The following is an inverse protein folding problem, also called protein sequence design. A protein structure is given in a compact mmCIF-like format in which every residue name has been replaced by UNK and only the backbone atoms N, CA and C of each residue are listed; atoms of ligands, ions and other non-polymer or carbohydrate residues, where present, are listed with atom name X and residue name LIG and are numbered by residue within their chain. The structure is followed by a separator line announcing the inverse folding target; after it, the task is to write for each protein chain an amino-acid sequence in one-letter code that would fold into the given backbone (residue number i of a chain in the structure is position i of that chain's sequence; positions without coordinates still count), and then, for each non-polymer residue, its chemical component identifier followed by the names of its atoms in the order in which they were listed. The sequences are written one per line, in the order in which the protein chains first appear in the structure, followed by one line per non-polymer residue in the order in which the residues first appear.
data_IF_580906170627
#
_entry.id   IF_580906170627
#
_cell.length_a   1.000
_cell.length_b   1.000
_cell.length_c   1.000
_cell.angle_alpha   90.00
_cell.angle_beta   90.00
_cell.angle_gamma   90.00
#
_symmetry.space_group_name_H-M   'P 1'
#
loop_
_entity.id
_entity.type
_entity.pdbx_description
1 polymer ?
#
# COMPACT_ATOMS: atom_id res chain seq x y z
N UNK A 1 11.07 0.14 -12.23
CA UNK A 1 9.89 0.39 -12.33
C UNK A 1 9.27 1.51 -13.05
N UNK A 2 10.70 2.24 -14.00
CA UNK A 2 10.34 2.86 -15.43
C UNK A 2 9.13 2.98 -16.13
N UNK A 3 8.28 1.81 -16.37
CA UNK A 3 7.05 1.78 -17.31
C UNK A 3 5.76 2.44 -16.00
N UNK A 4 5.79 2.33 -14.94
CA UNK A 4 4.72 2.99 -14.20
C UNK A 4 5.18 4.17 -14.21
N UNK A 5 6.43 4.56 -13.80
CA UNK A 5 6.82 6.10 -13.78
C UNK A 5 6.42 6.66 -14.68
N UNK A 6 6.64 6.15 -16.19
CA UNK A 6 6.32 6.70 -17.56
C UNK A 6 5.24 7.04 -18.12
N UNK A 7 4.31 5.73 -17.77
CA UNK A 7 3.43 5.58 -18.52
C UNK A 7 1.64 5.47 -18.00
N UNK A 8 1.93 5.30 -16.58
CA UNK A 8 0.92 4.76 -15.46
C UNK A 8 0.40 5.72 -14.60
N UNK A 9 -0.83 5.99 -14.16
CA UNK A 9 -1.00 6.81 -12.92
C UNK A 9 -0.60 6.34 -11.34
N UNK A 10 -0.13 4.94 -11.21
CA UNK A 10 0.25 3.97 -10.46
C UNK A 10 0.68 3.11 -10.19
N UNK A 11 1.40 2.79 -9.13
CA UNK A 11 1.89 1.06 -8.65
C UNK A 11 1.33 0.31 -7.66
N UNK A 12 1.49 -0.71 -7.59
CA UNK A 12 0.73 -1.62 -7.02
C UNK A 12 1.51 -2.58 -6.92
N UNK A 13 2.10 -2.83 -5.40
CA UNK A 13 3.11 -3.83 -4.83
C UNK A 13 2.54 -4.98 -4.15
N UNK A 14 2.24 -5.99 -4.61
CA UNK A 14 1.88 -7.32 -4.21
C UNK A 14 2.99 -7.75 -3.06
N UNK A 15 2.66 -8.35 -1.70
CA UNK A 15 3.04 -9.00 -0.86
C UNK A 15 4.91 -8.77 -0.81
N UNK A 16 4.63 -7.37 -0.39
CA UNK A 16 5.98 -6.44 -0.17
C UNK A 16 6.57 -6.76 1.30
N UNK A 17 7.52 -6.95 1.82
CA UNK A 17 7.55 -6.98 3.46
C UNK A 17 8.08 -5.58 3.82
N UNK A 18 7.46 -5.49 4.95
CA UNK A 18 7.76 -3.59 5.50
C UNK A 18 9.17 -2.98 5.21
N UNK A 19 10.00 -3.75 5.46
CA UNK A 19 11.49 -3.77 5.54
C UNK A 19 11.84 -3.07 4.40
N UNK A 20 11.19 -3.92 2.90
CA UNK A 20 11.76 -3.54 1.79
C UNK A 20 10.96 -2.15 1.16
N UNK A 21 9.65 -2.06 1.90
CA UNK A 21 9.26 -0.64 1.58
C UNK A 21 9.88 0.74 0.66
N UNK A 22 10.96 1.15 1.64
CA UNK A 22 11.31 2.18 1.56
C UNK A 22 12.38 2.09 0.35
N UNK A 23 13.01 1.16 0.10
CA UNK A 23 13.38 0.62 -1.15
C UNK A 23 12.77 0.93 -2.58
N UNK A 24 11.50 -0.17 -2.21
CA UNK A 24 10.59 0.29 -3.47
C UNK A 24 10.19 1.40 -4.34
N UNK A 25 9.98 2.57 -2.64
CA UNK A 25 9.57 3.53 -2.76
C UNK A 25 11.04 4.65 -3.64
N UNK A 26 12.03 4.46 -2.86
CA UNK A 26 13.21 5.18 -3.66
C UNK A 26 13.54 4.88 -5.18
N UNK A 27 13.37 3.77 -5.56
CA UNK A 27 13.45 3.23 -7.15
C UNK A 27 12.06 4.02 -7.85
N UNK A 28 11.14 3.94 -7.38
CA UNK A 28 10.06 4.69 -8.06
C UNK A 28 10.42 6.02 -8.44
N UNK A 29 10.09 7.03 -7.08
CA UNK A 29 10.87 8.37 -7.14
C UNK A 29 11.58 8.79 -8.44
N UNK A 30 13.02 7.77 -7.97
CA UNK A 30 14.18 7.71 -9.08
C UNK A 30 13.58 8.04 -10.50
N UNK A 31 12.94 7.15 -10.56
CA UNK A 31 12.52 6.54 -11.90
C UNK A 31 11.59 7.92 -12.48
N UNK A 32 10.68 8.43 -11.32
CA UNK A 32 9.74 9.96 -11.87
C UNK A 32 10.71 10.80 -11.87
N UNK A 33 11.74 11.20 -11.31
CA UNK A 33 13.01 12.20 -11.30
C UNK A 33 13.63 12.15 -12.41
N UNK A 34 13.79 10.58 -13.23
CA UNK A 34 14.54 10.70 -13.93
C UNK A 34 13.37 11.03 -15.50
N UNK A 35 12.49 11.00 -15.26
CA UNK A 35 11.41 11.19 -16.43
C UNK A 35 10.78 12.85 -16.18
N UNK A 36 11.14 13.23 -15.80
CA UNK A 36 10.88 14.74 -15.17
C UNK A 36 9.21 14.96 -14.22
N UNK A 37 8.84 14.09 -13.55
CA UNK A 37 7.73 13.82 -12.94
C UNK A 37 7.58 13.99 -11.57
N UNK A 38 6.70 14.27 -10.85
CA UNK A 38 6.46 14.13 -10.07
C UNK A 38 5.47 13.44 -9.26
N UNK A 39 6.50 12.16 -7.88
CA UNK A 39 6.25 10.98 -7.31
C UNK A 39 4.77 11.64 -6.96
N UNK A 40 4.29 12.49 -6.56
CA UNK A 40 2.82 12.30 -5.73
C UNK A 40 1.84 12.30 -6.86
N UNK A 41 2.20 12.70 -8.42
CA UNK A 41 1.42 12.35 -9.39
C UNK A 41 1.33 10.70 -9.45
N UNK A 42 1.70 9.87 -8.49
CA UNK A 42 1.63 8.43 -8.74
C UNK A 42 0.43 8.37 -7.24
N UNK A 43 -0.56 7.31 -7.75
CA UNK A 43 -1.50 6.46 -6.94
C UNK A 43 -0.11 5.33 -6.50
N UNK A 44 0.00 5.09 -4.93
CA UNK A 44 1.11 3.97 -4.87
C UNK A 44 0.33 3.23 -3.58
N UNK A 45 0.13 2.12 -4.08
CA UNK A 45 -1.13 1.17 -3.31
C UNK A 45 -0.10 0.00 -2.73
N UNK A 46 -0.33 -0.57 -1.93
CA UNK A 46 0.82 -2.02 -1.29
C UNK A 46 -0.41 -2.72 -0.75
N UNK A 47 0.33 -4.59 -0.38
CA UNK A 47 -0.32 -5.50 0.15
C UNK A 47 0.99 -5.45 0.68
N UNK A 48 1.18 -6.16 1.75
CA UNK A 48 2.16 -6.10 2.92
C UNK A 48 2.47 -7.32 2.98
N UNK A 49 3.22 -8.00 3.03
CA UNK A 49 3.56 -9.19 4.11
C UNK A 49 3.99 -8.86 5.65
N UNK A 50 2.94 -9.12 6.31
CA UNK A 50 2.91 -9.22 7.88
C UNK A 50 2.91 -7.64 8.20
N UNK A 51 2.24 -6.57 7.31
CA UNK A 51 1.99 -5.08 7.70
C UNK A 51 0.82 -5.52 9.15
N UNK A 52 1.03 -4.97 10.19
CA UNK A 52 0.17 -3.89 11.04
C UNK A 52 -0.14 -2.42 10.67
N UNK A 53 -1.28 -1.94 12.04
CA UNK A 53 -1.86 -0.82 11.52
C UNK A 53 -0.59 0.22 12.02
N UNK A 54 0.40 -0.12 12.94
CA UNK A 54 1.19 1.42 13.45
C UNK A 54 2.53 1.45 12.34
N UNK A 55 2.32 0.52 10.96
CA UNK A 55 3.27 1.04 9.86
C UNK A 55 2.79 2.28 9.03
N UNK A 56 1.50 2.59 9.30
CA UNK A 56 0.66 3.51 8.41
C UNK A 56 1.20 4.76 8.46
N UNK A 57 1.59 5.42 9.21
CA UNK A 57 2.60 6.89 9.66
C UNK A 57 3.67 6.61 8.57
N UNK A 58 4.46 5.61 8.55
CA UNK A 58 5.50 5.89 7.87
C UNK A 58 5.10 5.10 6.54
N UNK A 59 4.63 4.54 6.40
CA UNK A 59 4.19 4.70 4.63
C UNK A 59 4.10 5.93 3.98
N UNK A 60 2.60 6.77 5.08
CA UNK A 60 2.41 7.53 4.47
C UNK A 60 3.14 8.67 4.55
N UNK A 61 4.44 8.71 4.90
CA UNK A 61 5.35 9.79 5.29
C UNK A 61 6.74 9.39 4.24
N UNK A 62 6.49 7.92 3.92
CA UNK A 62 7.43 7.44 2.34
C UNK A 62 6.65 7.69 1.21
N UNK A 63 5.05 8.43 0.90
CA UNK A 63 4.37 8.73 0.00
C UNK A 63 3.73 7.51 -0.51
N UNK A 64 3.28 6.10 0.28
CA UNK A 64 2.11 5.58 0.13
C UNK A 64 1.29 5.89 0.01
N UNK A 65 0.16 5.90 -1.00
CA UNK A 65 -1.18 6.54 -0.74
C UNK A 65 -1.93 5.88 -0.49
N UNK A 66 -2.15 4.36 -0.43
CA UNK A 66 -3.04 3.40 -0.03
C UNK A 66 -2.44 2.13 0.20
N UNK A 67 -3.13 1.37 1.65
CA UNK A 67 -2.83 0.45 1.77
C UNK A 67 -4.34 -1.19 1.79
N UNK A 68 -3.29 -1.83 1.33
CA UNK A 68 -4.80 -2.72 0.56
C UNK A 68 -4.17 -4.04 1.89
N UNK A 69 -5.53 -4.75 2.40
CA UNK A 69 -5.20 -5.42 3.51
C UNK A 69 -5.76 -6.48 3.35
N UNK A 70 -4.87 -7.61 2.73
CA UNK A 70 -5.16 -9.22 2.11
C UNK A 70 -5.32 -10.01 3.44
N UNK A 71 -6.05 -10.86 3.52
CA UNK A 71 -6.27 -12.06 4.78
C UNK A 71 -7.05 -12.88 3.92
N UNK A 72 -7.21 -14.15 4.61
CA UNK A 72 -7.74 -14.98 3.85
C UNK A 72 -9.48 -15.21 4.42
N UNK A 73 -10.29 -14.84 3.68
CA UNK A 73 -11.93 -15.44 4.10
C UNK A 73 -11.88 -16.61 4.77
N UNK A 74 -13.00 -16.43 5.67
CA UNK A 74 -13.42 -17.79 6.61
C UNK A 74 -14.45 -18.97 5.57
N UNK A 75 -14.38 -20.15 5.73
CA UNK A 75 -14.41 -21.33 5.22
C UNK A 75 -16.34 -21.15 5.04
N UNK A 76 -16.68 -20.27 5.95
CA UNK A 76 -17.82 -20.02 6.16
C UNK A 76 -18.43 -18.74 5.94
N UNK A 77 -19.48 -18.74 4.40
CA UNK A 77 -19.30 -17.56 3.86
C UNK A 77 -20.59 -16.83 4.34
N UNK A 78 -21.11 -16.74 5.46
CA UNK A 78 -21.99 -15.72 6.65
C UNK A 78 -21.34 -15.30 7.43
N UNK A 79 -19.55 -15.95 7.75
CA UNK A 79 -19.26 -15.65 8.59
C UNK A 79 -18.03 -13.88 7.72
N UNK A 80 -18.38 -13.99 6.41
CA UNK A 80 -17.80 -13.29 6.05
C UNK A 80 -17.87 -11.39 6.11
N UNK A 81 -19.11 -11.21 6.56
CA UNK A 81 -19.43 -10.11 6.90
C UNK A 81 -18.90 -9.68 7.95
N UNK A 82 -18.95 -10.27 9.29
CA UNK A 82 -18.27 -10.52 10.76
C UNK A 82 -16.56 -10.17 10.34
N UNK A 83 -15.73 -10.83 9.27
CA UNK A 83 -14.50 -11.16 9.51
C UNK A 83 -13.93 -9.52 8.51
N UNK A 84 -14.90 -9.22 7.76
CA UNK A 84 -14.70 -7.79 6.92
C UNK A 84 -14.96 -6.95 8.24
N UNK A 85 -15.59 -6.55 8.99
CA UNK A 85 -15.82 -5.89 10.06
C UNK A 85 -14.71 -5.77 11.09
N UNK A 86 -14.36 -7.23 11.20
CA UNK A 86 -13.27 -7.23 12.07
C UNK A 86 -11.78 -6.26 12.04
N UNK A 87 -11.70 -6.72 10.33
CA UNK A 87 -10.65 -6.20 9.71
C UNK A 87 -10.89 -4.46 9.89
N UNK A 88 -11.87 -4.09 9.01
CA UNK A 88 -11.90 -2.66 9.21
C UNK A 88 -11.49 -1.76 10.53
N UNK A 89 -12.04 -2.84 11.25
CA UNK A 89 -12.12 -2.25 13.01
C UNK A 89 -10.36 -2.18 13.37
N UNK A 90 -9.88 -3.16 12.62
CA UNK A 90 -8.68 -3.10 12.90
C UNK A 90 -7.49 -2.12 12.20
N UNK A 91 -8.34 -1.52 11.04
CA UNK A 91 -7.08 -1.05 10.44
C UNK A 91 -7.67 0.35 10.09
N UNK A 92 -8.72 0.49 9.98
CA UNK A 92 -9.59 1.91 10.15
C UNK A 92 -9.70 2.76 11.40
N UNK A 93 -8.46 3.59 12.19
CA UNK A 93 -8.75 4.12 13.05
C UNK A 93 -9.78 5.46 12.42
N UNK A 94 -10.43 6.17 13.62
CA UNK A 94 -11.11 7.32 13.08
C UNK A 94 -9.89 8.32 13.26
N UNK A 95 -10.13 9.04 12.25
CA UNK A 95 -9.43 10.25 12.08
C UNK A 95 -9.41 11.23 13.65
N UNK A 96 -8.07 11.52 13.96
CA UNK A 96 -7.89 12.40 15.22
C UNK A 96 -7.83 13.94 14.57
#
# INVERSE_FOLDING_TARGET
MRRAATLADGWYGFNVPVADVPARIAVLADECARHGRGFDELTVALALSGGIPEHLPALGAAGVTELVVVGAPPPAPDAAATWVAELARTWIRPAQ
#
